data_IF_541766097663
#
_entry.id   IF_541766097663
#
_cell.length_a   1.000
_cell.length_b   1.000
_cell.length_c   1.000
_cell.angle_alpha   90.00
_cell.angle_beta   90.00
_cell.angle_gamma   90.00
#
_symmetry.space_group_name_H-M   'P 1'
#
loop_
_entity.id
_entity.type
_entity.pdbx_description
1 polymer ?
#
# COMPACT_ATOMS: atom_id res chain seq x y z
N UNK A 1 4.13 -13.26 1.34
CA UNK A 1 5.00 -12.21 2.53
C UNK A 1 4.72 -11.08 2.89
N UNK A 2 4.49 -9.86 1.78
CA UNK A 2 4.22 -8.81 1.77
C UNK A 2 3.09 -8.22 2.72
N UNK A 3 1.96 -9.29 2.72
CA UNK A 3 0.33 -8.66 2.98
C UNK A 3 0.29 -9.13 4.33
N UNK A 4 1.28 -10.39 5.09
CA UNK A 4 1.38 -10.72 6.54
C UNK A 4 1.89 -9.54 7.00
N UNK A 5 3.20 -8.93 6.27
CA UNK A 5 4.04 -7.80 6.78
C UNK A 5 3.22 -6.83 7.35
N UNK A 6 2.66 -6.34 6.10
CA UNK A 6 1.91 -5.03 6.22
C UNK A 6 1.05 -5.37 7.38
N UNK A 7 0.41 -6.13 7.29
CA UNK A 7 -0.78 -6.17 7.97
C UNK A 7 -0.11 -5.99 9.57
N UNK A 8 0.74 -6.64 10.13
CA UNK A 8 1.80 -7.10 11.43
C UNK A 8 2.03 -5.25 11.15
N UNK A 9 2.25 -4.10 10.80
CA UNK A 9 2.86 -2.86 10.82
C UNK A 9 1.56 -2.17 11.26
N UNK A 10 0.55 -2.94 10.60
CA UNK A 10 -0.94 -1.95 10.86
C UNK A 10 -1.63 -2.34 12.37
N UNK A 11 -1.16 -3.30 12.43
CA UNK A 11 -1.75 -4.00 14.26
C UNK A 11 -0.51 -3.82 14.99
N UNK A 12 0.66 -3.06 14.62
CA UNK A 12 1.86 -2.60 15.29
C UNK A 12 1.36 -0.65 15.26
N UNK A 13 1.38 -0.53 14.77
CA UNK A 13 1.09 0.79 14.73
C UNK A 13 -0.32 1.21 15.43
N UNK A 14 -1.16 0.63 15.20
CA UNK A 14 -2.72 0.73 15.77
C UNK A 14 -2.34 0.34 17.13
N UNK A 15 -1.65 -0.11 17.93
CA UNK A 15 -1.33 -0.10 19.81
C UNK A 15 -0.04 0.61 19.94
N UNK A 16 0.76 1.48 18.91
CA UNK A 16 1.91 2.15 19.71
C UNK A 16 0.43 3.57 19.51
N UNK A 17 -0.55 4.03 18.43
CA UNK A 17 -1.04 5.14 18.47
C UNK A 17 -1.93 5.23 19.95
N UNK A 18 -1.97 3.80 20.57
CA UNK A 18 -2.87 3.83 21.42
C UNK A 18 -2.33 4.35 22.57
N UNK A 19 -0.68 3.97 22.66
CA UNK A 19 0.36 4.37 23.57
C UNK A 19 0.67 5.55 23.82
N UNK A 20 0.57 5.99 22.78
CA UNK A 20 0.62 7.82 22.69
C UNK A 20 0.02 8.88 23.10
N UNK A 21 -1.40 8.33 23.07
CA UNK A 21 -2.68 9.06 23.04
C UNK A 21 -2.58 9.14 25.26
N UNK A 22 -1.85 7.26 25.37
CA UNK A 22 -2.14 7.27 27.19
C UNK A 22 -1.14 8.27 27.89
N UNK A 23 0.30 8.36 27.14
CA UNK A 23 1.27 9.82 27.85
C UNK A 23 0.59 10.88 27.78
N UNK A 24 -0.10 11.02 26.79
CA UNK A 24 -0.52 12.72 26.84
C UNK A 24 -1.89 12.59 28.01
N UNK A 25 -2.58 11.44 28.90
CA UNK A 25 -3.23 11.60 29.79
C UNK A 25 -2.62 11.79 30.93
N UNK A 26 -1.44 11.26 31.49
CA UNK A 26 -1.11 11.02 32.44
C UNK A 26 -0.35 12.15 33.26
N UNK A 27 0.15 13.75 32.02
CA UNK A 27 0.62 14.66 32.28
C UNK A 27 -0.87 15.53 32.81
N UNK A 28 -2.06 15.71 32.79
CA UNK A 28 -3.02 16.42 32.70
C UNK A 28 -4.06 16.47 34.69
N UNK A 29 -3.18 15.54 35.34
CA UNK A 29 -4.03 14.86 36.12
C UNK A 29 -2.93 15.82 37.15
N UNK A 30 -2.60 16.26 37.31
CA UNK A 30 -2.02 17.34 38.66
C UNK A 30 -1.90 18.60 38.83
N UNK A 31 -3.12 19.52 38.84
CA UNK A 31 -2.67 20.85 39.33
C UNK A 31 -4.06 21.39 40.27
N UNK A 32 -4.07 21.35 41.19
CA UNK A 32 -4.98 21.96 42.14
C UNK A 32 -5.00 23.18 42.27
N UNK A 33 -6.08 24.04 41.90
CA UNK A 33 -6.59 25.55 42.29
C UNK A 33 -5.75 26.30 43.80
N UNK A 34 -4.40 26.57 43.83
CA UNK A 34 -4.39 27.66 44.75
C UNK A 34 -5.01 28.48 44.76
N UNK A 35 -5.89 28.98 45.53
CA UNK A 35 -6.65 30.59 45.98
C UNK A 35 -5.40 31.44 46.39
N UNK A 36 -5.56 32.80 45.75
CA UNK A 36 -4.87 34.17 45.76
C UNK A 36 -5.77 35.06 45.49
N UNK A 37 -6.08 36.00 46.62
CA UNK A 37 -7.51 36.88 46.28
C UNK A 37 -7.02 38.31 45.08
N UNK A 38 -8.06 38.74 44.86
CA UNK A 38 -8.37 40.02 44.21
C UNK A 38 -6.93 40.72 44.17
N UNK A 39 -7.06 41.54 43.38
CA UNK A 39 -7.17 43.17 43.18
C UNK A 39 -7.55 43.67 41.50
N UNK A 40 -8.11 44.85 41.69
CA UNK A 40 -8.59 45.73 40.32
C UNK A 40 -8.09 46.56 39.99
N UNK A 41 -7.28 46.89 38.43
CA UNK A 41 -7.80 48.00 38.17
C UNK A 41 -7.57 48.18 36.72
N UNK A 42 -8.51 48.64 36.15
CA UNK A 42 -9.01 49.25 34.89
C UNK A 42 -7.88 50.15 34.38
N UNK A 43 -7.70 49.74 32.90
CA UNK A 43 -8.07 51.38 31.90
C UNK A 43 -7.99 50.89 30.25
N UNK A 44 -8.58 51.37 30.31
CA UNK A 44 -9.07 51.72 28.28
C UNK A 44 -8.35 52.65 27.37
N UNK A 45 -8.03 51.73 26.01
CA UNK A 45 -8.13 52.59 25.09
C UNK A 45 -8.07 52.14 23.61
N UNK A 46 -9.08 52.43 23.23
CA UNK A 46 -9.16 52.48 21.45
C UNK A 46 -8.28 51.57 20.55
N UNK A 47 -9.37 51.10 19.11
CA UNK A 47 -8.80 50.90 18.35
C UNK A 47 -8.70 52.08 17.60
N UNK A 48 -8.44 52.15 16.02
CA UNK A 48 -8.97 52.19 14.79
C UNK A 48 -8.69 51.25 13.70
N UNK A 49 -10.27 51.05 13.13
CA UNK A 49 -9.57 50.42 11.79
C UNK A 49 -9.10 50.70 10.16
N UNK A 50 -8.84 49.64 9.78
CA UNK A 50 -8.34 50.05 8.09
C UNK A 50 -8.81 49.11 7.57
N UNK A 51 -9.63 49.36 6.57
CA UNK A 51 -10.53 48.55 5.54
C UNK A 51 -9.33 48.28 4.22
N UNK A 52 -9.18 47.18 3.42
CA UNK A 52 -8.70 47.46 2.08
C UNK A 52 -9.67 45.97 1.75
N UNK A 53 -10.74 45.45 1.00
CA UNK A 53 -10.48 45.11 -0.28
C UNK A 53 -9.96 44.01 -1.03
N UNK A 54 -11.01 43.15 -0.83
CA UNK A 54 -10.98 42.29 -1.80
C UNK A 54 -11.41 42.15 -3.38
N UNK A 55 -10.61 41.23 -4.64
CA UNK A 55 -11.57 41.50 -5.82
C UNK A 55 -11.53 39.59 -5.70
N UNK A 56 -13.04 39.52 -5.82
CA UNK A 56 -13.92 38.96 -6.38
C UNK A 56 -13.36 38.35 -7.80
N UNK A 57 -13.19 37.24 -8.40
CA UNK A 57 -13.61 37.09 -9.67
C UNK A 57 -14.11 35.20 -9.78
N UNK A 58 -15.67 35.15 -9.88
CA UNK A 58 -16.08 34.07 -10.11
C UNK A 58 -15.92 33.54 -11.57
N UNK A 59 -15.61 32.31 -11.93
CA UNK A 59 -15.99 31.37 -12.84
C UNK A 59 -16.91 30.01 -12.74
N UNK A 60 -17.95 30.39 -13.00
CA UNK A 60 -19.10 29.45 -13.19
C UNK A 60 -18.53 28.46 -14.30
N UNK A 61 -18.99 27.13 -13.89
CA UNK A 61 -19.25 26.07 -15.57
C UNK A 61 -19.94 25.11 -14.40
N UNK A 62 -21.40 25.15 -15.28
CA UNK A 62 -22.57 24.46 -15.25
C UNK A 62 -22.34 23.16 -15.44
N UNK A 63 -23.29 22.26 -15.24
CA UNK A 63 -23.70 20.18 -14.99
C UNK A 63 -23.48 19.83 -16.14
N UNK A 64 -22.90 18.89 -16.58
CA UNK A 64 -23.65 18.38 -18.12
C UNK A 64 -24.11 17.18 -17.56
N UNK A 65 -25.39 16.73 -18.09
CA UNK A 65 -25.88 15.57 -17.76
C UNK A 65 -25.55 14.68 -18.57
N UNK A 66 -25.50 13.22 -18.18
CA UNK A 66 -25.97 12.31 -19.29
C UNK A 66 -25.75 10.61 -18.43
N UNK A 67 -27.18 9.76 -18.36
CA UNK A 67 -27.23 8.64 -18.93
C UNK A 67 -26.30 7.65 -17.97
N UNK A 68 -27.29 6.08 -17.70
CA UNK A 68 -26.84 5.44 -17.15
C UNK A 68 -26.46 4.41 -18.21
N UNK A 69 -25.52 3.99 -17.37
CA UNK A 69 -24.74 2.81 -17.68
C UNK A 69 -24.51 1.47 -16.39
N UNK A 70 -25.50 0.92 -16.31
CA UNK A 70 -25.06 -0.70 -15.64
C UNK A 70 -23.81 -1.32 -15.54
N UNK A 71 -23.08 -0.58 -14.32
CA UNK A 71 -21.46 -1.57 -14.12
C UNK A 71 -21.61 -2.96 -13.45
N UNK A 72 -21.24 -3.79 -13.93
CA UNK A 72 -21.48 -5.28 -13.31
C UNK A 72 -20.16 -5.10 -12.10
N UNK A 73 -20.90 -5.58 -11.08
CA UNK A 73 -19.55 -5.77 -9.79
C UNK A 73 -19.15 -6.95 -9.94
N UNK A 74 -17.76 -7.45 -10.35
CA UNK A 74 -17.37 -8.64 -10.50
C UNK A 74 -15.99 -8.49 -9.27
N UNK A 75 -15.95 -8.42 -8.13
CA UNK A 75 -14.79 -8.06 -7.35
C UNK A 75 -13.87 -9.22 -7.29
N UNK A 76 -12.59 -9.04 -8.00
CA UNK A 76 -11.43 -10.10 -7.60
C UNK A 76 -10.58 -9.10 -6.65
N UNK A 77 -10.37 -10.02 -5.98
CA UNK A 77 -9.41 -9.64 -4.72
C UNK A 77 -8.09 -8.90 -5.19
N UNK A 78 -7.62 -7.70 -4.57
CA UNK A 78 -6.41 -6.95 -5.06
C UNK A 78 -5.36 -7.52 -4.93
N UNK A 79 -4.73 -7.60 -6.29
CA UNK A 79 -3.64 -8.05 -6.76
C UNK A 79 -2.33 -6.84 -6.15
N UNK A 80 -1.63 -7.41 -5.90
CA UNK A 80 0.16 -6.52 -6.30
C UNK A 80 -0.23 -5.30 -7.18
N UNK A 81 0.57 -4.21 -6.79
CA UNK A 81 0.53 -3.07 -7.44
C UNK A 81 0.99 -3.37 -9.39
N UNK A 82 0.08 -3.00 -9.82
CA UNK A 82 -0.20 -2.88 -11.80
C UNK A 82 0.91 -2.89 -12.05
N UNK A 83 2.20 -4.16 -12.14
CA UNK A 83 2.87 -4.43 -13.08
C UNK A 83 2.31 -4.03 -14.34
N UNK A 84 3.10 -2.62 -15.25
CA UNK A 84 2.88 -2.25 -16.03
C UNK A 84 2.93 -3.26 -17.17
N UNK A 85 1.64 -3.25 -17.57
CA UNK A 85 1.31 -4.36 -18.31
C UNK A 85 2.21 -3.89 -19.57
N UNK A 86 2.96 -4.87 -20.39
CA UNK A 86 3.62 -4.09 -21.46
C UNK A 86 2.60 -3.55 -22.99
N UNK A 87 2.64 -2.08 -22.66
CA UNK A 87 1.81 -1.76 -23.48
C UNK A 87 2.90 -2.38 -25.16
N UNK A 88 2.49 -3.18 -25.49
CA UNK A 88 3.17 -3.86 -26.42
C UNK A 88 3.08 -3.23 -27.86
N UNK A 89 3.43 -1.87 -27.76
CA UNK A 89 3.62 -1.04 -29.02
C UNK A 89 5.08 -0.82 -29.03
N UNK A 90 5.86 -1.20 -27.52
CA UNK A 90 7.24 -1.39 -28.11
C UNK A 90 7.52 -2.60 -28.28
N UNK A 91 6.87 -3.41 -29.86
CA UNK A 91 7.59 -4.09 -30.50
C UNK A 91 8.96 -4.22 -30.15
N UNK A 92 8.82 -5.86 -28.86
CA UNK A 92 10.75 -6.26 -29.24
C UNK A 92 10.97 -6.38 -30.24
N UNK A 93 11.50 -6.06 -31.55
CA UNK A 93 12.54 -6.56 -32.58
C UNK A 93 12.23 -7.62 -32.56
N UNK A 94 11.42 -8.68 -32.74
CA UNK A 94 11.84 -10.41 -33.47
C UNK A 94 12.94 -10.39 -34.24
N UNK A 95 13.75 -10.52 -33.84
CA UNK A 95 14.76 -10.82 -35.11
C UNK A 95 14.52 -11.85 -36.20
N UNK A 96 14.79 -11.84 -37.53
CA UNK A 96 14.67 -12.54 -38.50
C UNK A 96 14.88 -13.59 -38.05
N UNK A 97 13.61 -14.50 -38.79
CA UNK A 97 14.34 -15.74 -38.55
C UNK A 97 15.41 -16.73 -38.89
N UNK A 98 16.13 -17.04 -38.23
CA UNK A 98 17.69 -17.84 -38.69
C UNK A 98 17.31 -19.43 -39.76
N UNK A 99 16.64 -19.38 -40.83
CA UNK A 99 16.61 -20.73 -41.42
C UNK A 99 18.01 -21.26 -41.17
N UNK A 100 17.96 -22.13 -40.06
CA UNK A 100 18.85 -23.54 -40.68
C UNK A 100 18.06 -25.05 -40.74
N UNK A 101 17.12 -25.16 -41.61
CA UNK A 101 17.06 -26.45 -42.29
C UNK A 101 15.82 -27.06 -41.68
N UNK A 102 14.77 -27.06 -42.97
CA UNK A 102 13.86 -27.53 -43.17
C UNK A 102 12.40 -27.68 -42.56
N UNK A 103 12.27 -26.90 -41.57
CA UNK A 103 10.82 -26.57 -41.11
C UNK A 103 10.63 -24.92 -41.37
N UNK A 104 9.27 -24.23 -42.12
CA UNK A 104 9.13 -23.75 -42.51
C UNK A 104 8.38 -22.84 -41.24
N UNK A 105 9.12 -22.13 -40.55
CA UNK A 105 8.78 -21.13 -39.82
C UNK A 105 8.17 -19.92 -39.92
N UNK A 106 8.48 -19.49 -40.86
CA UNK A 106 7.95 -18.19 -42.01
C UNK A 106 6.65 -17.64 -41.69
N UNK A 107 5.52 -18.88 -41.49
CA UNK A 107 4.35 -18.18 -41.68
C UNK A 107 4.09 -17.99 -39.91
N UNK A 108 4.27 -18.83 -39.31
CA UNK A 108 4.22 -18.82 -37.66
C UNK A 108 4.87 -17.45 -37.59
N UNK A 109 5.76 -16.76 -37.93
CA UNK A 109 6.37 -15.62 -37.88
C UNK A 109 5.61 -14.72 -38.12
N UNK A 110 4.92 -14.87 -39.31
CA UNK A 110 3.91 -14.03 -39.59
C UNK A 110 3.10 -13.42 -38.84
N UNK A 111 1.96 -14.58 -38.39
CA UNK A 111 1.05 -14.54 -37.52
C UNK A 111 1.97 -14.12 -36.48
N UNK A 112 2.86 -14.19 -35.69
CA UNK A 112 3.07 -13.99 -34.16
C UNK A 112 3.12 -12.52 -34.72
N UNK A 113 4.10 -11.72 -35.79
CA UNK A 113 3.98 -10.10 -36.27
C UNK A 113 2.80 -9.61 -36.29
N UNK A 114 1.69 -10.26 -37.25
CA UNK A 114 0.14 -9.92 -37.18
C UNK A 114 -0.55 -9.94 -36.06
N UNK A 115 0.23 -10.46 -34.51
CA UNK A 115 -0.53 -10.48 -33.22
C UNK A 115 -2.04 -11.36 -33.36
N UNK A 116 -1.37 -12.07 -34.14
CA UNK A 116 -2.62 -13.60 -34.25
C UNK A 116 -1.87 -14.41 -33.70
N UNK A 117 -1.52 -14.31 -32.10
CA UNK A 117 -1.27 -15.01 -31.10
C UNK A 117 -1.37 -16.95 -31.07
N UNK A 118 -2.53 -17.09 -31.39
CA UNK A 118 -3.26 -18.74 -31.01
C UNK A 118 -2.96 -18.93 -32.26
N UNK A 119 -3.14 -18.15 -33.63
CA UNK A 119 -2.63 -18.84 -34.33
C UNK A 119 -1.10 -19.59 -34.48
N UNK A 120 -0.51 -18.28 -34.11
CA UNK A 120 1.18 -18.27 -34.28
C UNK A 120 1.12 -19.58 -33.32
N UNK A 121 0.96 -19.57 -32.15
CA UNK A 121 1.12 -20.79 -31.33
C UNK A 121 0.62 -22.50 -32.12
N UNK A 122 0.03 -22.23 -32.69
CA UNK A 122 -0.75 -23.34 -33.12
C UNK A 122 0.77 -24.05 -34.12
N UNK A 123 0.59 -22.95 -35.19
CA UNK A 123 1.82 -23.69 -36.31
C UNK A 123 2.96 -23.37 -35.45
N UNK A 124 3.56 -22.91 -34.80
CA UNK A 124 5.05 -23.04 -34.01
C UNK A 124 4.82 -24.79 -33.49
N UNK A 125 3.57 -24.59 -33.23
CA UNK A 125 3.32 -26.33 -31.81
C UNK A 125 3.39 -27.40 -33.06
N UNK A 126 2.70 -27.19 -34.48
CA UNK A 126 2.86 -28.20 -35.44
C UNK A 126 4.37 -28.82 -35.66
N UNK A 127 5.24 -27.30 -35.99
CA UNK A 127 6.94 -26.93 -36.51
C UNK A 127 7.39 -27.75 -35.40
N UNK A 128 7.51 -27.79 -34.05
CA UNK A 128 7.83 -28.47 -32.48
C UNK A 128 7.43 -29.41 -32.71
N UNK A 129 6.44 -30.11 -33.31
CA UNK A 129 5.88 -31.46 -33.00
C UNK A 129 6.57 -32.08 -34.14
N UNK A 130 6.71 -31.76 -35.79
CA UNK A 130 7.59 -32.53 -36.78
C UNK A 130 8.69 -32.35 -36.25
N UNK A 131 9.68 -31.67 -35.95
CA UNK A 131 11.31 -31.28 -35.83
C UNK A 131 11.41 -30.52 -33.98
N UNK A 132 11.25 -31.42 -33.12
CA UNK A 132 12.04 -31.11 -31.39
C UNK A 132 13.13 -30.23 -31.33
N UNK A 133 13.92 -30.49 -32.56
CA UNK A 133 14.93 -29.33 -32.54
C UNK A 133 15.36 -28.21 -33.39
N UNK A 134 13.48 -27.62 -33.64
CA UNK A 134 13.49 -26.30 -34.41
C UNK A 134 13.44 -25.20 -33.21
N UNK A 135 14.29 -24.68 -32.76
CA UNK A 135 15.18 -23.56 -31.52
C UNK A 135 13.56 -22.50 -32.41
N UNK A 136 13.59 -22.04 -33.66
CA UNK A 136 12.58 -21.09 -34.07
C UNK A 136 11.45 -21.36 -33.59
N UNK A 137 10.94 -22.58 -33.95
CA UNK A 137 9.24 -23.13 -33.42
C UNK A 137 9.40 -22.79 -31.90
N UNK A 138 10.39 -23.44 -31.07
CA UNK A 138 10.36 -23.00 -29.64
C UNK A 138 10.24 -21.42 -29.28
N UNK A 139 10.94 -20.79 -30.11
CA UNK A 139 11.28 -19.58 -29.85
C UNK A 139 9.55 -18.86 -30.03
N UNK A 140 9.18 -18.82 -31.31
CA UNK A 140 7.56 -18.20 -31.65
C UNK A 140 7.08 -18.88 -30.98
N UNK A 141 6.65 -19.93 -30.27
CA UNK A 141 5.67 -20.29 -29.30
C UNK A 141 5.92 -19.61 -28.19
N UNK A 142 7.02 -19.67 -27.13
CA UNK A 142 6.88 -18.85 -26.28
C UNK A 142 6.50 -17.70 -26.34
N UNK A 143 6.93 -16.86 -27.77
CA UNK A 143 6.68 -14.97 -27.50
C UNK A 143 4.98 -15.04 -27.83
N UNK A 144 4.40 -16.04 -28.52
CA UNK A 144 2.89 -15.67 -28.75
C UNK A 144 2.48 -16.75 -27.27
N UNK A 145 3.17 -17.42 -26.57
CA UNK A 145 2.34 -17.56 -24.92
C UNK A 145 2.85 -16.27 -23.65
N UNK A 146 3.88 -15.76 -24.11
CA UNK A 146 4.10 -14.55 -22.90
C UNK A 146 2.89 -13.38 -23.85
N UNK A 147 2.55 -13.16 -25.17
CA UNK A 147 1.20 -12.34 -25.20
C UNK A 147 -0.05 -13.18 -24.56
N UNK A 148 -0.48 -14.22 -25.13
CA UNK A 148 -1.12 -15.09 -24.38
C UNK A 148 -1.47 -15.44 -22.65
N UNK A 149 -0.49 -14.71 -22.29
CA UNK A 149 -0.09 -15.01 -20.59
C UNK A 149 -0.24 -15.85 -20.45
N UNK A 150 0.43 -16.98 -20.61
CA UNK A 150 0.85 -18.60 -20.27
C UNK A 150 2.16 -18.34 -20.05
N UNK A 151 2.27 -17.56 -19.05
CA UNK A 151 3.77 -17.37 -18.71
C UNK A 151 4.59 -18.08 -18.55
N UNK A 152 4.41 -19.53 -17.59
CA UNK A 152 4.91 -21.05 -17.28
C UNK A 152 5.37 -21.75 -18.76
N UNK A 153 4.04 -21.73 -19.70
CA UNK A 153 4.39 -22.56 -20.99
C UNK A 153 5.64 -21.71 -21.44
N UNK A 154 5.43 -20.42 -21.77
CA UNK A 154 6.12 -19.12 -22.48
C UNK A 154 7.88 -19.72 -22.05
N UNK A 155 8.67 -19.79 -20.42
CA UNK A 155 9.77 -20.01 -19.81
C UNK A 155 10.34 -21.42 -20.46
N UNK A 156 9.16 -22.20 -20.53
CA UNK A 156 9.56 -23.71 -20.36
C UNK A 156 10.18 -23.51 -22.56
N UNK A 157 9.07 -23.38 -23.13
CA UNK A 157 9.55 -23.26 -24.78
C UNK A 157 10.58 -22.52 -24.69
N UNK A 158 10.33 -21.48 -24.12
CA UNK A 158 12.00 -20.23 -24.18
C UNK A 158 13.68 -20.72 -24.17
N UNK A 159 13.05 -21.50 -22.75
CA UNK A 159 14.42 -22.40 -21.81
C UNK A 159 14.60 -23.41 -23.08
N UNK A 160 14.09 -24.16 -23.68
CA UNK A 160 13.79 -25.21 -24.60
C UNK A 160 14.41 -24.29 -25.95
N UNK A 161 13.75 -23.32 -26.81
CA UNK A 161 14.74 -22.94 -27.58
C UNK A 161 16.27 -22.50 -27.46
N UNK A 162 16.27 -21.72 -26.00
CA UNK A 162 17.60 -21.24 -25.77
C UNK A 162 18.42 -22.29 -25.84
N UNK A 163 17.99 -23.42 -25.28
CA UNK A 163 19.33 -25.00 -25.10
C UNK A 163 19.48 -25.06 -26.50
N UNK A 164 18.94 -25.33 -27.48
CA UNK A 164 19.01 -25.39 -28.92
C UNK A 164 19.78 -24.75 -29.25
N UNK A 165 19.83 -23.32 -29.31
CA UNK A 165 20.35 -22.11 -29.86
C UNK A 165 21.82 -22.55 -29.47
N UNK A 166 21.94 -22.63 -27.87
CA UNK A 166 23.28 -22.72 -27.35
C UNK A 166 24.32 -23.76 -28.08
N UNK A 167 23.57 -25.10 -28.31
CA UNK A 167 23.82 -26.09 -28.74
C UNK A 167 24.37 -26.10 -30.02
N UNK A 168 23.90 -25.05 -30.60
CA UNK A 168 24.33 -24.96 -31.79
C UNK A 168 25.23 -23.44 -31.76
N UNK A 169 25.35 -22.86 -30.64
CA UNK A 169 26.39 -22.11 -30.93
C UNK A 169 25.78 -20.50 -31.57
N UNK A 170 24.55 -20.51 -31.32
CA UNK A 170 23.68 -19.60 -32.28
C UNK A 170 22.50 -18.77 -31.09
N UNK A 171 23.25 -18.41 -29.80
CA UNK A 171 22.23 -17.92 -29.19
C UNK A 171 21.76 -16.71 -29.34
N UNK A 172 20.34 -16.75 -29.69
CA UNK A 172 19.51 -15.66 -29.97
C UNK A 172 19.35 -14.62 -28.60
N UNK A 173 19.85 -13.34 -29.00
CA UNK A 173 19.81 -12.11 -27.56
C UNK A 173 18.44 -12.06 -27.60
N UNK A 174 17.22 -12.02 -28.30
CA UNK A 174 15.90 -11.98 -27.94
C UNK A 174 15.27 -13.43 -26.90
N UNK A 175 15.95 -14.29 -27.09
CA UNK A 175 14.99 -15.27 -26.88
C UNK A 175 16.23 -15.40 -25.41
N UNK A 176 17.33 -15.18 -25.24
CA UNK A 176 17.15 -14.46 -23.51
C UNK A 176 16.53 -13.22 -22.98
N UNK A 177 16.15 -12.50 -23.53
CA UNK A 177 15.30 -11.48 -23.10
C UNK A 177 14.11 -11.80 -23.38
N UNK A 178 13.71 -12.56 -24.10
CA UNK A 178 12.02 -12.82 -23.93
C UNK A 178 12.12 -13.92 -22.76
N UNK A 179 12.99 -14.83 -22.41
CA UNK A 179 13.38 -15.45 -21.11
C UNK A 179 13.21 -15.09 -19.51
N UNK A 180 13.89 -14.20 -19.83
CA UNK A 180 14.59 -13.17 -18.41
C UNK A 180 12.47 -12.56 -18.10
N UNK A 181 11.60 -12.15 -19.29
CA UNK A 181 10.76 -11.52 -18.70
C UNK A 181 9.78 -12.69 -18.39
N UNK A 182 9.76 -13.72 -19.11
CA UNK A 182 8.83 -14.62 -19.01
C UNK A 182 8.46 -15.43 -17.20
N UNK A 183 9.86 -15.32 -16.91
CA UNK A 183 10.19 -16.20 -15.66
C UNK A 183 9.85 -15.15 -14.84
N UNK A 184 9.96 -13.33 -15.20
CA UNK A 184 9.57 -12.32 -14.15
C UNK A 184 7.76 -12.47 -14.22
N UNK A 185 7.61 -12.42 -15.00
CA UNK A 185 6.08 -12.31 -15.43
C UNK A 185 5.22 -13.75 -14.66
N UNK A 186 6.02 -14.93 -15.26
CA UNK A 186 5.59 -16.26 -13.81
C UNK A 186 6.12 -16.14 -12.27
N UNK A 187 6.77 -15.07 -12.00
CA UNK A 187 7.03 -14.47 -10.62
C UNK A 187 7.67 -15.34 -9.75
N UNK A 188 8.93 -16.40 -11.09
CA UNK A 188 10.19 -16.80 -10.66
C UNK A 188 10.97 -15.87 -11.24
N UNK A 189 11.17 -14.68 -9.58
CA UNK A 189 12.14 -14.02 -9.51
C UNK A 189 13.72 -14.55 -9.11
N UNK A 190 13.90 -15.65 -8.96
CA UNK A 190 15.04 -16.44 -9.12
C UNK A 190 15.62 -16.99 -10.10
N UNK A 191 14.93 -17.51 -10.76
CA UNK A 191 15.58 -17.92 -12.42
C UNK A 191 15.10 -16.79 -13.42
N UNK A 192 14.57 -15.61 -13.50
CA UNK A 192 14.70 -14.37 -14.15
C UNK A 192 15.72 -14.15 -14.41
N UNK A 193 15.82 -13.10 -12.98
CA UNK A 193 17.35 -12.72 -12.27
C UNK A 193 18.42 -12.92 -13.56
N UNK A 194 18.86 -13.93 -13.54
CA UNK A 194 20.36 -13.85 -14.35
C UNK A 194 20.24 -13.81 -15.70
N UNK A 195 18.95 -14.02 -16.20
CA UNK A 195 18.53 -13.56 -17.78
C UNK A 195 18.54 -11.67 -17.61
N UNK A 196 18.17 -11.43 -17.07
CA UNK A 196 17.40 -9.77 -16.84
C UNK A 196 18.89 -9.12 -16.50
N UNK A 197 20.09 -9.56 -16.01
CA UNK A 197 21.28 -9.18 -15.43
C UNK A 197 21.78 -9.12 -17.06
N UNK A 198 21.98 -10.41 -17.41
CA UNK A 198 22.34 -10.32 -19.09
C UNK A 198 21.97 -9.39 -19.84
N UNK A 199 20.55 -9.26 -20.30
CA UNK A 199 20.30 -8.35 -21.45
C UNK A 199 20.51 -6.54 -20.36
N UNK A 200 20.33 -6.08 -19.12
CA UNK A 200 21.17 -5.08 -18.43
C UNK A 200 22.00 -4.62 -18.45
N UNK A 201 23.06 -5.19 -18.41
CA UNK A 201 24.65 -5.40 -19.49
C UNK A 201 24.92 -5.62 -20.13
N UNK A 202 24.28 -5.79 -21.28
CA UNK A 202 24.64 -6.14 -22.97
C UNK A 202 25.48 -4.66 -23.39
N UNK A 203 26.40 -4.64 -23.92
CA UNK A 203 26.91 -3.84 -24.68
C UNK A 203 26.09 -3.32 -26.21
N UNK A 204 26.25 -2.40 -26.05
CA UNK A 204 26.03 -2.03 -28.14
C UNK A 204 24.44 -1.94 -27.78
N UNK A 205 23.72 -2.49 -26.99
CA UNK A 205 22.11 -2.16 -27.14
C UNK A 205 21.57 -1.58 -26.30
N UNK A 206 20.73 -0.37 -25.79
CA UNK A 206 20.49 0.14 -24.92
C UNK A 206 18.91 -0.54 -24.48
N UNK A 207 18.66 -1.50 -23.39
CA UNK A 207 17.59 -2.11 -23.29
C UNK A 207 16.01 -1.27 -22.70
N UNK A 208 15.25 -2.14 -22.98
CA UNK A 208 13.78 -0.83 -22.97
C UNK A 208 13.99 -0.64 -21.32
N UNK A 209 13.10 -0.24 -20.79
CA UNK A 209 12.97 0.64 -19.37
C UNK A 209 12.97 -0.29 -18.74
N UNK A 210 11.12 -1.18 -19.18
CA UNK A 210 10.88 -1.98 -18.44
C UNK A 210 11.65 -3.34 -18.04
N UNK A 211 12.90 -3.75 -18.81
CA UNK A 211 13.52 -4.50 -18.38
C UNK A 211 14.60 -3.89 -16.96
N UNK A 212 14.65 -3.04 -17.06
CA UNK A 212 15.34 -2.15 -16.26
C UNK A 212 14.55 -2.42 -14.84
N UNK A 213 13.28 -2.15 -15.11
CA UNK A 213 12.26 -2.21 -13.63
C UNK A 213 12.26 -3.88 -13.29
N UNK A 214 12.07 -4.85 -14.24
CA UNK A 214 11.79 -6.07 -13.82
C UNK A 214 13.08 -6.84 -12.96
N UNK A 215 14.15 -6.33 -13.92
CA UNK A 215 15.40 -6.71 -12.82
C UNK A 215 15.19 -6.05 -11.34
N UNK A 216 14.95 -5.25 -11.08
CA UNK A 216 14.97 -4.37 -10.05
C UNK A 216 13.88 -4.40 -9.07
N UNK A 217 12.61 -5.08 -9.65
CA UNK A 217 11.86 -5.75 -8.66
C UNK A 217 12.41 -7.02 -8.39
N UNK A 218 12.58 -8.22 -9.20
CA UNK A 218 13.44 -9.48 -9.07
C UNK A 218 14.67 -9.41 -8.37
N UNK A 219 15.68 -8.58 -8.24
CA UNK A 219 16.50 -8.02 -7.12
C UNK A 219 16.01 -7.72 -6.09
N UNK A 220 14.57 -7.07 -5.99
CA UNK A 220 13.90 -7.00 -4.48
C UNK A 220 13.47 -7.88 -4.67
N UNK A 221 12.43 -8.77 -4.53
CA UNK A 221 12.05 -10.01 -4.39
C UNK A 221 12.71 -11.39 -3.82
N UNK A 222 13.74 -11.32 -4.62
CA UNK A 222 15.26 -12.17 -3.90
C UNK A 222 16.26 -11.66 -3.16
N UNK A 223 15.85 -10.83 -2.45
CA UNK A 223 16.35 -9.73 -1.72
C UNK A 223 17.72 -8.99 -1.85
N UNK A 224 17.63 -9.34 -3.06
CA UNK A 224 18.99 -8.47 -2.95
C UNK A 224 18.87 -6.51 -3.08
N UNK A 225 18.90 -6.31 -2.09
CA UNK A 225 18.05 -5.10 -2.18
C UNK A 225 19.16 -3.88 -2.15
N UNK A 226 20.64 -4.27 -1.89
CA UNK A 226 21.33 -3.11 -2.73
C UNK A 226 21.54 -2.88 -4.04
N UNK A 227 21.07 -4.07 -4.71
CA UNK A 227 21.22 -4.06 -6.15
C UNK A 227 20.06 -4.01 -6.32
N UNK A 228 19.06 -3.99 -6.02
CA UNK A 228 17.37 -3.23 -6.66
C UNK A 228 17.75 -2.00 -6.43
N UNK A 229 17.75 -1.23 -5.06
CA UNK A 229 18.18 0.28 -4.54
C UNK A 229 19.40 0.66 -5.55
N UNK A 230 20.75 0.05 -6.29
CA UNK A 230 20.90 0.53 -7.37
C UNK A 230 20.51 0.67 -8.82
N UNK A 231 19.33 0.08 -9.06
CA UNK A 231 19.01 -0.62 -10.51
C UNK A 231 17.49 0.72 -9.92
N UNK A 232 17.00 1.29 -9.43
CA UNK A 232 16.10 1.88 -9.12
C UNK A 232 16.63 3.46 -9.00
N UNK A 233 17.40 3.72 -8.11
CA UNK A 233 17.95 4.98 -8.19
C UNK A 233 18.97 5.01 -9.90
N UNK A 234 19.08 4.39 -10.66
CA UNK A 234 19.56 4.59 -11.94
C UNK A 234 18.39 4.97 -12.59
N UNK A 235 17.12 4.09 -12.87
CA UNK A 235 16.01 4.71 -13.46
C UNK A 235 15.80 5.99 -12.90
N UNK A 236 15.68 5.94 -11.37
CA UNK A 236 15.57 7.67 -11.54
C UNK A 236 16.08 9.09 -12.01
N UNK A 237 17.30 8.30 -12.13
CA UNK A 237 18.16 9.53 -12.61
C UNK A 237 17.92 9.71 -13.74
N UNK A 238 17.68 8.13 -14.78
CA UNK A 238 17.36 8.30 -16.30
C UNK A 238 16.22 9.00 -16.69
N UNK A 239 14.66 8.64 -15.74
CA UNK A 239 13.47 9.23 -15.60
C UNK A 239 13.11 9.96 -14.32
N UNK A 240 13.75 10.88 -14.02
CA UNK A 240 13.65 11.29 -12.44
C UNK A 240 12.17 11.58 -12.01
N UNK A 241 10.78 11.26 -12.88
CA UNK A 241 9.36 11.03 -12.85
C UNK A 241 8.50 9.26 -13.06
N UNK A 242 9.46 8.83 -13.08
CA UNK A 242 9.23 7.14 -13.10
C UNK A 242 8.89 7.17 -11.54
N UNK A 243 7.37 7.12 -11.71
CA UNK A 243 6.50 6.55 -10.39
C UNK A 243 6.61 5.04 -9.55
N UNK A 244 6.76 3.86 -10.71
CA UNK A 244 7.25 3.10 -10.66
C UNK A 244 8.41 2.90 -9.39
N UNK A 245 9.67 3.07 -10.34
CA UNK A 245 10.76 3.37 -9.58
C UNK A 245 11.17 4.21 -8.40
N UNK A 246 10.38 5.03 -8.08
CA UNK A 246 10.22 6.42 -7.07
C UNK A 246 9.77 5.50 -5.59
N UNK A 247 8.36 4.64 -5.90
CA UNK A 247 7.96 3.59 -5.32
C UNK A 247 8.60 2.56 -4.13
N UNK A 248 9.56 2.43 -4.99
CA UNK A 248 10.43 1.07 -4.68
C UNK A 248 11.86 1.84 -3.76
N UNK A 249 11.89 3.01 -4.26
CA UNK A 249 13.42 3.59 -3.62
C UNK A 249 12.41 3.60 -2.07
N UNK A 250 11.25 4.46 -2.11
CA UNK A 250 11.04 4.38 -0.57
C UNK A 250 10.37 3.34 0.40
N UNK A 251 10.36 2.75 -0.30
CA UNK A 251 10.22 1.04 0.25
C UNK A 251 11.23 0.72 0.68
N UNK A 252 12.11 0.67 0.05
CA UNK A 252 13.23 0.43 0.46
C UNK A 252 14.22 1.20 1.63
N UNK A 253 14.09 2.36 1.46
CA UNK A 253 14.27 3.23 2.44
C UNK A 253 13.43 3.14 3.59
N UNK A 254 11.85 2.83 3.36
CA UNK A 254 11.11 2.48 4.73
C UNK A 254 11.17 1.31 5.80
N UNK A 255 11.63 0.30 4.93
CA UNK A 255 12.31 -0.93 5.46
C UNK A 255 13.56 -0.88 6.50
N UNK A 256 14.46 0.20 5.87
CA UNK A 256 15.48 0.16 6.35
C UNK A 256 15.60 1.34 7.34
N UNK A 257 13.97 1.99 7.49
CA UNK A 257 13.78 3.17 8.46
C UNK A 257 14.02 4.44 8.48
N UNK A 258 14.54 4.50 6.92
CA UNK A 258 15.07 6.24 7.24
C UNK A 258 13.56 6.61 5.89
N UNK A 259 12.46 7.32 7.26
CA UNK A 259 11.76 7.49 7.48
C UNK A 259 11.76 8.96 6.15
N UNK A 260 12.67 9.49 6.09
CA UNK A 260 12.85 11.08 5.67
C UNK A 260 13.19 10.87 4.50
N UNK A 261 14.09 9.88 3.74
CA UNK A 261 14.41 9.71 2.65
C UNK A 261 13.41 8.84 2.07
N UNK A 262 12.14 7.96 2.41
CA UNK A 262 11.16 7.20 2.28
C UNK A 262 9.83 8.19 1.66
N UNK A 263 9.57 9.31 2.74
CA UNK A 263 9.13 10.61 2.57
C UNK A 263 9.29 10.86 1.26
N UNK A 264 10.29 11.50 1.01
CA UNK A 264 10.87 12.12 -0.03
C UNK A 264 10.24 11.66 -1.62
N UNK A 265 11.18 10.37 -2.03
CA UNK A 265 10.89 9.26 -2.69
C UNK A 265 8.97 9.55 -3.03
N UNK A 266 8.40 9.06 -2.03
CA UNK A 266 6.65 8.78 -2.20
C UNK A 266 5.98 10.11 -2.58
N UNK A 267 6.44 11.04 -1.66
CA UNK A 267 5.81 12.48 -2.49
C UNK A 267 6.51 12.55 -3.92
N UNK A 268 7.33 12.28 -4.45
CA UNK A 268 7.82 12.11 -5.83
C UNK A 268 6.83 11.36 -6.90
N UNK A 269 6.42 10.15 -6.42
CA UNK A 269 5.99 9.33 -6.88
C UNK A 269 4.74 9.09 -6.78
N UNK A 270 3.58 9.82 -5.99
CA UNK A 270 2.43 10.28 -5.61
C UNK A 270 2.03 11.19 -6.45
N UNK A 271 3.10 11.90 -6.59
CA UNK A 271 3.18 13.54 -7.63
C UNK A 271 3.46 13.05 -9.02
N UNK A 272 4.48 12.26 -9.04
CA UNK A 272 4.07 11.59 -10.95
C UNK A 272 2.86 10.77 -11.10
N UNK A 273 2.28 9.78 -10.12
CA UNK A 273 1.38 8.59 -10.38
C UNK A 273 0.63 9.27 -9.63
N UNK A 274 -0.67 9.90 -9.42
CA UNK A 274 -1.66 10.70 -8.36
C UNK A 274 -2.68 9.26 -8.40
N UNK A 275 -2.91 8.22 -9.28
CA UNK A 275 -3.68 7.06 -8.99
C UNK A 275 -2.71 5.82 -8.70
N UNK A 276 -1.70 6.22 -8.22
CA UNK A 276 -0.58 4.53 -7.54
C UNK A 276 -1.29 4.53 -5.83
N UNK A 277 -1.84 3.52 -5.83
CA UNK A 277 -2.48 3.22 -5.08
C UNK A 277 -1.43 2.68 -3.77
N UNK A 278 -0.19 1.79 -4.04
CA UNK A 278 0.65 1.33 -3.33
C UNK A 278 1.73 2.60 -3.33
N UNK A 279 1.74 3.91 -3.51
CA UNK A 279 2.53 5.27 -3.08
C UNK A 279 1.99 5.70 -2.16
N UNK A 280 -0.08 6.15 -2.11
CA UNK A 280 -0.37 6.48 -1.53
C UNK A 280 -0.36 5.79 -0.56
N UNK A 281 -0.71 4.69 -0.26
CA UNK A 281 -0.81 3.49 1.06
C UNK A 281 0.43 3.35 2.04
N UNK A 282 2.00 3.74 1.16
CA UNK A 282 2.88 3.71 1.93
C UNK A 282 3.40 4.74 2.64
N UNK A 283 3.06 6.58 1.90
CA UNK A 283 3.25 7.18 1.97
C UNK A 283 2.44 7.26 3.09
N UNK A 284 1.07 7.00 3.48
CA UNK A 284 0.66 7.15 4.73
C UNK A 284 1.28 6.77 6.14
N UNK A 285 1.57 5.39 5.75
CA UNK A 285 2.04 4.55 6.63
C UNK A 285 3.14 5.36 7.34
N UNK A 286 4.07 5.36 6.14
CA UNK A 286 5.40 6.19 6.56
C UNK A 286 5.27 7.52 7.38
N UNK A 287 4.37 8.51 7.60
CA UNK A 287 4.05 9.59 7.77
C UNK A 287 3.38 9.00 9.54
N UNK A 288 2.56 8.10 9.53
CA UNK A 288 2.04 7.60 10.52
C UNK A 288 2.92 7.29 11.69
N UNK A 289 3.98 6.33 11.28
CA UNK A 289 5.19 5.64 11.61
C UNK A 289 6.19 6.99 11.51
N UNK A 290 6.38 7.60 11.47
CA UNK A 290 7.43 9.03 12.22
C UNK A 290 6.48 9.85 12.67
N UNK A 291 5.08 10.20 12.96
CA UNK A 291 4.24 10.73 13.80
C UNK A 291 4.95 9.99 15.30
N UNK A 292 4.40 8.71 15.20
CA UNK A 292 4.65 7.88 16.29
C UNK A 292 5.92 7.69 17.22
N UNK A 293 6.73 8.00 16.32
CA UNK A 293 8.33 8.16 16.68
C UNK A 293 8.79 9.73 16.79
N UNK A 294 7.96 10.89 16.78
CA UNK A 294 8.35 11.95 16.98
C UNK A 294 8.74 12.69 18.24
N UNK A 295 9.93 13.43 18.49
CA UNK A 295 9.87 13.76 19.86
C UNK A 295 9.54 14.74 20.59
N UNK A 296 8.48 15.81 19.49
CA UNK A 296 7.83 16.66 19.88
C UNK A 296 6.28 16.45 20.02
N UNK A 297 5.21 17.10 20.29
CA UNK A 297 4.14 16.70 19.87
C UNK A 297 3.69 17.49 18.47
N UNK A 298 4.66 19.14 18.14
CA UNK A 298 4.51 19.32 17.12
C UNK A 298 5.05 18.51 15.87
N UNK A 299 6.10 18.52 15.45
CA UNK A 299 6.37 17.03 15.12
C UNK A 299 4.97 16.01 14.59
N UNK A 300 5.16 15.62 15.72
CA UNK A 300 3.80 14.55 15.54
C UNK A 300 2.59 14.86 14.80
N UNK A 301 1.90 16.17 15.29
CA UNK A 301 1.06 16.46 14.34
C UNK A 301 0.82 16.92 13.17
N UNK A 302 2.01 17.57 12.79
CA UNK A 302 2.62 18.07 11.70
C UNK A 302 2.49 16.71 10.27
N UNK A 303 3.10 15.42 10.81
CA UNK A 303 3.20 14.25 10.42
C UNK A 303 1.76 13.90 10.09
N UNK A 304 1.20 13.54 11.24
CA UNK A 304 -0.78 13.63 11.72
C UNK A 304 -1.29 13.98 10.49
N UNK A 305 -1.07 15.02 9.91
CA UNK A 305 -1.65 16.41 9.10
C UNK A 305 -1.29 15.41 7.74
N UNK A 306 0.02 15.39 7.28
CA UNK A 306 0.66 14.82 6.23
C UNK A 306 0.07 13.55 6.43
N UNK A 307 0.11 12.73 7.42
CA UNK A 307 -1.16 11.26 6.92
C UNK A 307 -2.41 11.43 6.66
N UNK A 308 -2.99 12.57 7.36
CA UNK A 308 -4.34 12.77 6.44
C UNK A 308 -4.22 12.92 5.15
N UNK A 309 -3.71 13.70 4.96
CA UNK A 309 -3.27 14.52 3.41
C UNK A 309 -3.48 13.25 2.54
N UNK A 310 -2.35 12.22 2.98
CA UNK A 310 -1.83 11.30 2.49
C UNK A 310 -2.75 10.28 2.07
N UNK A 311 -3.46 9.49 3.02
CA UNK A 311 -4.83 8.95 3.75
C UNK A 311 -5.77 9.68 2.58
N UNK A 312 -5.99 10.88 2.23
CA UNK A 312 -7.13 11.19 1.35
C UNK A 312 -6.86 10.94 -0.17
N UNK A 313 -5.31 11.11 -0.45
CA UNK A 313 -5.12 10.70 -1.91
C UNK A 313 -5.64 9.28 -2.15
N UNK A 314 -5.44 8.44 -1.19
CA UNK A 314 -5.46 7.00 -1.18
C UNK A 314 -6.82 7.07 -1.44
N UNK A 315 -7.71 7.45 -0.51
CA UNK A 315 -8.84 7.17 -0.12
C UNK A 315 -10.09 7.74 -1.46
N UNK A 316 -9.43 8.69 -2.10
CA UNK A 316 -9.96 8.73 -3.37
C UNK A 316 -10.28 8.04 -4.93
N UNK A 317 -9.00 7.46 -4.49
CA UNK A 317 -9.14 6.14 -5.60
C UNK A 317 -9.54 4.85 -5.52
N UNK A 318 -9.29 4.44 -3.86
CA UNK A 318 -9.77 2.99 -3.34
C UNK A 318 -10.63 3.09 -2.17
N UNK A 319 -11.94 3.07 -2.00
CA UNK A 319 -12.30 3.12 -1.27
C UNK A 319 -13.04 2.23 -0.57
N UNK A 320 -12.51 1.16 -0.71
CA UNK A 320 -12.49 -0.30 0.69
C UNK A 320 -12.03 0.16 1.76
N UNK A 321 -12.74 -1.37 2.85
CA UNK A 321 -12.56 -0.86 4.21
C UNK A 321 -10.91 -1.12 4.64
N UNK A 322 -9.72 -1.69 4.06
CA UNK A 322 -8.57 -1.28 4.28
C UNK A 322 -8.30 0.26 4.16
N UNK A 323 -8.48 0.62 2.78
CA UNK A 323 -8.07 2.32 2.93
C UNK A 323 -8.39 3.31 3.81
N UNK A 324 -9.90 3.03 4.01
CA UNK A 324 -10.98 4.37 4.93
C UNK A 324 -10.02 3.20 6.57
N UNK A 325 -10.12 2.54 6.71
CA UNK A 325 -9.16 2.17 7.73
C UNK A 325 -7.83 2.99 8.39
N UNK A 326 -6.86 2.82 7.52
CA UNK A 326 -5.70 3.37 7.33
C UNK A 326 -6.03 5.41 7.45
N UNK A 327 -6.97 5.39 6.51
CA UNK A 327 -7.36 7.22 7.11
C UNK A 327 -8.04 7.29 8.09
N UNK A 328 -8.67 6.45 8.59
CA UNK A 328 -8.97 7.23 9.91
C UNK A 328 -7.87 6.78 11.54
N UNK A 329 -7.25 5.99 11.18
CA UNK A 329 -6.10 5.95 11.75
C UNK A 329 -5.01 6.91 11.85
N UNK A 330 -4.98 8.03 10.32
CA UNK A 330 -4.67 9.25 10.29
C UNK A 330 -5.33 10.24 10.78
N UNK A 331 -6.69 10.24 10.63
CA UNK A 331 -7.08 11.18 11.34
C UNK A 331 -7.65 11.57 13.01
N UNK A 332 -7.31 9.85 12.96
CA UNK A 332 -7.38 9.97 14.91
C UNK A 332 -6.23 10.44 15.07
N UNK A 333 -5.08 10.14 15.19
CA UNK A 333 -3.61 10.57 15.12
C UNK A 333 -3.47 12.05 14.88
N UNK A 334 -4.51 12.75 13.66
CA UNK A 334 -4.80 14.34 13.99
C UNK A 334 -5.98 14.83 14.50
N UNK A 335 -6.55 14.09 16.06
CA UNK A 335 -7.44 14.57 16.86
C UNK A 335 -8.98 15.08 16.05
N UNK A 336 -8.92 14.13 14.55
CA UNK A 336 -10.37 14.87 13.82
C UNK A 336 -11.32 13.85 14.43
N UNK A 337 -11.60 13.41 15.20
CA UNK A 337 -12.27 12.38 15.85
C UNK A 337 -13.84 11.90 15.01
N UNK A 338 -14.42 13.16 14.86
CA UNK A 338 -15.69 12.83 14.36
C UNK A 338 -15.79 12.88 12.74
N UNK A 339 -14.49 12.91 12.43
CA UNK A 339 -14.55 12.89 10.58
C UNK A 339 -14.08 11.31 10.35
N UNK A 340 -13.38 10.70 11.19
CA UNK A 340 -12.66 9.45 11.62
C UNK A 340 -13.67 8.12 12.21
N UNK A 341 -14.86 8.92 12.67
CA UNK A 341 -16.18 8.05 12.81
C UNK A 341 -16.94 7.81 11.87
N UNK A 342 -16.92 9.78 10.91
CA UNK A 342 -18.38 9.03 9.77
C UNK A 342 -17.31 8.24 8.61
N UNK A 343 -16.48 8.26 8.61
CA UNK A 343 -15.24 7.63 7.83
C UNK A 343 -15.56 6.03 7.70
N UNK A 344 -16.02 5.59 9.10
CA UNK A 344 -15.53 3.87 9.69
C UNK A 344 -17.24 3.27 9.80
N UNK A 345 -18.18 4.28 10.04
CA UNK A 345 -19.59 4.05 10.16
C UNK A 345 -19.70 3.20 9.04
N UNK A 346 -19.65 3.68 7.97
CA UNK A 346 -20.47 2.63 6.99
C UNK A 346 -19.66 1.28 6.48
N UNK A 347 -18.56 1.20 7.02
CA UNK A 347 -17.82 -0.25 7.48
C UNK A 347 -18.10 -1.03 8.41
N UNK A 348 -18.12 -0.03 9.83
CA UNK A 348 -18.69 -1.19 10.75
C UNK A 348 -20.04 -1.48 10.64
N UNK A 349 -21.10 -0.68 10.24
CA UNK A 349 -22.21 -0.99 10.44
C UNK A 349 -22.20 -2.74 9.69
N UNK A 350 -21.27 -3.18 8.28
CA UNK A 350 -21.61 -4.24 7.57
C UNK A 350 -21.91 -5.49 9.07
N UNK A 351 -22.57 -6.95 9.26
CA UNK A 351 -22.01 -8.26 9.88
C UNK A 351 -20.93 -8.46 10.12
N UNK A 352 -20.25 -8.71 8.57
CA UNK A 352 -19.00 -8.80 8.58
C UNK A 352 -17.08 -8.00 9.03
N UNK A 353 -18.14 -6.95 9.45
CA UNK A 353 -17.09 -5.95 9.87
C UNK A 353 -15.97 -5.92 9.97
N UNK A 354 -14.63 -5.47 9.59
CA UNK A 354 -13.56 -6.32 10.50
C UNK A 354 -13.27 -5.30 12.20
N UNK A 355 -12.49 -6.65 12.92
CA UNK A 355 -12.12 -5.95 14.12
C UNK A 355 -11.73 -4.59 14.07
N UNK A 356 -10.99 -4.31 13.62
CA UNK A 356 -9.93 -3.26 13.32
C UNK A 356 -11.11 -2.07 13.15
N UNK A 357 -12.05 -2.29 12.93
CA UNK A 357 -12.84 -1.03 11.66
C UNK A 357 -13.75 -0.63 12.81
N UNK A 358 -14.09 -1.63 13.81
CA UNK A 358 -14.99 -1.51 14.74
C UNK A 358 -14.36 -1.09 16.03
N UNK A 359 -12.95 -1.39 16.20
CA UNK A 359 -12.63 -0.81 17.08
C UNK A 359 -11.93 0.16 16.38
N UNK A 360 -11.49 0.59 15.75
CA UNK A 360 -10.87 2.30 15.63
C UNK A 360 -12.24 3.32 15.37
N UNK A 361 -13.70 2.98 15.21
CA UNK A 361 -15.14 3.32 15.21
C UNK A 361 -14.94 3.56 16.55
N UNK A 362 -15.16 2.67 17.54
CA UNK A 362 -15.25 2.45 18.68
C UNK A 362 -14.41 3.60 19.56
N UNK A 363 -12.82 3.42 19.34
CA UNK A 363 -11.79 4.68 19.57
C UNK A 363 -12.53 6.11 19.37
N UNK A 364 -12.88 6.14 17.79
CA UNK A 364 -12.85 7.72 17.51
C UNK A 364 -14.34 8.59 18.48
N UNK A 365 -15.54 7.47 18.46
CA UNK A 365 -16.75 8.01 19.14
C UNK A 365 -16.46 8.11 20.66
N UNK A 366 -15.67 7.50 21.46
CA UNK A 366 -15.27 7.68 22.64
C UNK A 366 -14.22 9.05 22.53
N UNK A 367 -13.43 9.49 21.51
CA UNK A 367 -12.70 10.50 21.67
C UNK A 367 -13.50 11.37 21.31
N UNK A 368 -14.40 11.58 20.30
CA UNK A 368 -15.41 12.31 20.37
C UNK A 368 -16.68 12.15 21.14
N UNK A 369 -16.25 12.10 22.48
CA UNK A 369 -17.31 11.99 23.89
C UNK A 369 -18.69 11.50 23.00
N UNK A 370 -18.96 10.59 22.26
CA UNK A 370 -20.06 9.90 21.70
C UNK A 370 -20.21 8.40 22.67
N UNK A 371 -19.86 8.61 23.76
CA UNK A 371 -19.67 7.03 24.41
C UNK A 371 -20.87 5.99 23.93
N UNK A 372 -22.12 6.23 24.18
CA UNK A 372 -23.15 4.91 23.57
C UNK A 372 -22.80 4.06 22.36
N UNK A 373 -22.44 4.91 21.04
CA UNK A 373 -22.03 4.58 20.06
C UNK A 373 -20.43 4.03 20.25
N UNK A 374 -19.50 4.25 21.46
CA UNK A 374 -18.64 4.03 21.31
C UNK A 374 -18.40 2.30 21.97
N UNK A 375 -19.19 2.59 22.78
CA UNK A 375 -19.81 1.22 23.67
C UNK A 375 -20.04 0.05 22.66
N UNK A 376 -21.21 0.57 21.75
CA UNK A 376 -21.71 -0.36 20.69
C UNK A 376 -20.71 -0.87 19.58
N UNK A 377 -19.79 -0.21 18.96
CA UNK A 377 -18.92 -0.37 18.15
C UNK A 377 -17.97 -1.60 19.05
N UNK A 378 -17.55 -0.98 20.12
CA UNK A 378 -16.30 -1.54 21.09
C UNK A 378 -16.78 -3.12 21.30
N UNK A 379 -17.82 -3.08 22.14
CA UNK A 379 -19.07 -4.57 22.31
C UNK A 379 -18.32 -5.68 21.27
N UNK A 380 -19.15 -5.03 19.99
CA UNK A 380 -18.78 -5.99 18.27
C UNK A 380 -17.40 -6.43 18.56
N UNK A 381 -16.56 -5.06 18.27
CA UNK A 381 -15.02 -5.41 18.30
C UNK A 381 -14.72 -6.97 19.28
N UNK A 382 -15.39 -6.69 21.18
CA UNK A 382 -14.66 -7.54 21.62
C UNK A 382 -14.97 -8.87 21.42
N UNK A 383 -16.70 -8.89 20.69
CA UNK A 383 -16.83 -9.67 20.69
C UNK A 383 -16.31 -10.88 19.40
N UNK A 384 -15.28 -9.84 18.54
CA UNK A 384 -14.48 -10.53 17.29
C UNK A 384 -13.54 -11.64 17.69
N UNK A 385 -12.75 -10.38 18.44
CA UNK A 385 -11.43 -10.53 18.94
C UNK A 385 -11.24 -10.37 20.82
N UNK A 386 -11.96 -11.45 21.52
CA UNK A 386 -12.10 -11.67 22.51
C UNK A 386 -10.83 -11.10 23.44
N UNK A 387 -9.40 -11.67 22.85
CA UNK A 387 -7.87 -11.35 23.77
C UNK A 387 -7.22 -10.40 23.07
N UNK A 388 -7.99 -9.17 22.84
CA UNK A 388 -7.24 -8.11 22.60
C UNK A 388 -7.65 -7.20 23.75
N UNK A 389 -6.68 -7.35 24.65
CA UNK A 389 -7.03 -6.14 25.84
C UNK A 389 -6.95 -4.60 25.59
N UNK A 390 -6.36 -4.23 24.41
CA UNK A 390 -7.07 -2.64 24.16
C UNK A 390 -8.02 -2.27 23.82
N UNK A 391 -9.06 -3.75 23.36
CA UNK A 391 -10.80 -3.13 23.20
C UNK A 391 -11.29 -3.36 24.73
N UNK A 392 -10.52 -4.06 25.51
CA UNK A 392 -11.16 -4.06 27.19
C UNK A 392 -10.80 -2.46 27.78
N UNK A 393 -9.65 -1.72 27.51
CA UNK A 393 -8.87 -0.46 28.22
C UNK A 393 -10.24 0.05 28.00
N UNK A 394 -10.55 0.48 26.12
CA UNK A 394 -10.84 1.55 25.83
C UNK A 394 -13.02 1.26 26.17
N UNK A 395 -13.34 0.23 26.11
CA UNK A 395 -14.27 -0.34 26.77
C UNK A 395 -14.78 0.01 28.10
N UNK A 396 -14.03 -0.44 28.98
CA UNK A 396 -13.93 -0.29 30.45
C UNK A 396 -13.72 1.31 30.83
N UNK A 397 -13.23 2.25 29.78
CA UNK A 397 -13.00 3.27 30.03
C UNK A 397 -14.16 4.26 29.73
N UNK A 398 -15.35 3.94 28.48
CA UNK A 398 -16.50 4.26 28.16
C UNK A 398 -17.52 4.08 28.78
N UNK A 399 -17.36 3.05 29.57
CA UNK A 399 -18.23 2.71 30.82
C UNK A 399 -18.30 3.25 31.89
N UNK A 400 -16.79 3.34 32.33
CA UNK A 400 -16.72 4.14 33.59
C UNK A 400 -17.28 6.00 33.29
N UNK A 401 -17.01 6.26 32.09
CA UNK A 401 -17.47 8.03 31.69
C UNK A 401 -18.87 7.93 32.08
N UNK A 402 -19.71 6.54 31.30
CA UNK A 402 -21.07 6.18 31.33
C UNK A 402 -21.78 5.76 33.04
N UNK A 403 -20.85 5.85 33.79
CA UNK A 403 -21.86 5.49 35.09
C UNK A 403 -21.44 4.25 35.55
N UNK A 404 -21.34 3.53 34.47
CA UNK A 404 -22.03 1.96 34.23
C UNK A 404 -20.87 1.01 34.97
N UNK A 405 -20.60 1.65 36.66
CA UNK A 405 -19.70 1.01 37.09
C UNK A 405 -19.13 -0.35 37.65
N UNK A 406 -20.20 -1.11 37.36
CA UNK A 406 -20.43 -2.58 37.25
C UNK A 406 -19.77 -2.93 36.13
N UNK A 407 -19.96 -2.73 34.98
CA UNK A 407 -20.03 -2.90 33.92
C UNK A 407 -18.12 -2.76 33.37
N UNK A 408 -17.74 -1.56 34.02
CA UNK A 408 -16.53 -0.94 33.92
C UNK A 408 -15.53 -1.87 34.88
N UNK A 409 -16.03 -2.24 35.79
CA UNK A 409 -15.45 -3.39 36.59
C UNK A 409 -15.42 -4.65 35.89
N UNK A 410 -15.93 -5.02 35.55
CA UNK A 410 -15.95 -6.41 35.31
C UNK A 410 -14.69 -6.23 34.09
N UNK A 411 -15.24 -5.56 32.85
CA UNK A 411 -14.23 -5.47 31.82
C UNK A 411 -13.09 -5.40 32.29
N UNK A 412 -12.71 -4.25 32.99
CA UNK A 412 -10.87 -3.88 33.29
C UNK A 412 -10.56 -5.11 34.59
N UNK A 413 -11.66 -6.04 35.02
CA UNK A 413 -10.97 -7.45 35.44
C UNK A 413 -10.34 -8.36 34.76
N UNK A 414 -11.45 -8.41 33.15
CA UNK A 414 -11.32 -9.12 32.17
C UNK A 414 -9.72 -8.53 31.16
N UNK A 415 -9.69 -7.40 31.41
CA UNK A 415 -8.43 -6.69 30.93
C UNK A 415 -6.93 -6.81 31.60
N UNK A 416 -7.23 -7.44 33.19
CA UNK A 416 -6.46 -7.12 33.93
C UNK A 416 -5.90 -8.69 33.36
N UNK A 417 -7.10 -9.60 33.41
CA UNK A 417 -6.39 -11.89 33.02
C UNK A 417 -5.76 -11.45 31.99
N UNK A 418 -6.40 -10.74 30.64
CA UNK A 418 -5.42 -10.75 29.61
C UNK A 418 -3.89 -10.13 29.09
N UNK A 419 -3.98 -9.38 30.27
CA UNK A 419 -2.47 -8.15 30.13
C UNK A 419 -2.10 -8.42 31.62
N UNK A 420 -2.07 -9.04 32.12
CA UNK A 420 -1.45 -9.48 33.84
C UNK A 420 -0.35 -8.34 33.74
N UNK A 421 0.56 -8.06 33.05
CA UNK A 421 1.27 -7.01 33.50
C UNK A 421 1.43 -5.76 33.23
N UNK A 422 0.23 -5.51 32.94
CA UNK A 422 -0.16 -4.16 32.28
C UNK A 422 -1.12 -3.40 33.92
N UNK A 423 -0.58 -2.45 34.66
CA UNK A 423 -0.95 -2.09 35.76
C UNK A 423 -2.07 -0.75 35.83
N UNK A 424 -2.05 -0.18 34.74
CA UNK A 424 -3.65 0.59 34.09
C UNK A 424 -5.15 -0.14 34.68
N UNK A 425 -4.58 -1.45 34.36
CA UNK A 425 -6.12 -2.36 34.35
C UNK A 425 -6.32 -2.30 35.80
N UNK A 426 -5.83 -2.95 36.51
CA UNK A 426 -5.88 -3.03 38.16
C UNK A 426 -6.46 -1.31 38.75
N UNK A 427 -5.17 -0.52 38.32
CA UNK A 427 -6.06 0.78 39.03
C UNK A 427 -6.96 1.23 38.66
N UNK A 428 -7.60 1.24 37.41
CA UNK A 428 -8.96 1.23 36.70
C UNK A 428 -10.05 0.89 37.55
N UNK A 429 -9.50 -0.79 37.72
CA UNK A 429 -10.68 -2.00 38.88
C UNK A 429 -10.68 -1.52 40.15
N UNK A 430 -9.65 -1.03 40.69
CA UNK A 430 -9.82 -0.04 41.99
C UNK A 430 -10.38 0.80 42.02
N UNK A 431 -10.35 1.82 40.96
CA UNK A 431 -11.02 2.96 41.32
C UNK A 431 -12.60 2.91 40.85
N UNK A 432 -12.63 2.27 40.29
CA UNK A 432 -14.41 1.78 39.80
C UNK A 432 -14.99 0.98 40.97
N UNK A 433 -14.63 0.25 41.52
CA UNK A 433 -14.69 -0.72 42.76
C UNK A 433 -15.85 -0.14 43.56
N UNK A 434 -15.76 0.82 44.10
CA UNK A 434 -16.50 1.69 45.58
C UNK A 434 -18.08 1.75 44.79
N UNK A 435 -17.96 2.27 43.33
CA UNK A 435 -18.78 2.23 42.44
C UNK A 435 -19.79 1.46 42.11
N UNK A 436 -19.30 0.33 42.05
CA UNK A 436 -19.77 -0.77 41.35
C UNK A 436 -20.91 -1.87 41.90
N UNK A 437 -21.50 -1.24 43.29
CA UNK A 437 -22.27 -1.48 44.03
C UNK A 437 -23.64 -1.76 43.47
#
# INVERSE_FOLDING_TARGET
MIRNYLQRIVALLASLLVFAALTVHAQSGSTRPRRVGSRQTARTEKTPATTEKSPDTLLDVEPANSAGRRRNTNTTPATNPDVPLLNTTASTPVGSPVSNGTSDTSHAFTLLQGKQYDAALKEARQVTESNPNDSEGWKIAGFAEINLKQYDAAATDLQKALDLQRAARQEDPFTVDALGHAYFLAKKYDSALPFLVITTNRKGTKPDAITFYYRGVAEYETHKVEDAERTFNGIVKDNPKDAAALYYVGQIAFERNDLDAAIAALNRATLSDTRSVPAWNLLTLVYLQRAAKATTPEKADADYLSAVRAGEGLTRIRTDAEANVLFAQALLGAKQYARAATVLERFAAAPDASPSALYLLGVSQSRAKNFPKAIAALERAAAKTPDDANIYRELGYAYEITKQYARALAIYEKGSQLAPGDADFKESAERVRPYAK
#
